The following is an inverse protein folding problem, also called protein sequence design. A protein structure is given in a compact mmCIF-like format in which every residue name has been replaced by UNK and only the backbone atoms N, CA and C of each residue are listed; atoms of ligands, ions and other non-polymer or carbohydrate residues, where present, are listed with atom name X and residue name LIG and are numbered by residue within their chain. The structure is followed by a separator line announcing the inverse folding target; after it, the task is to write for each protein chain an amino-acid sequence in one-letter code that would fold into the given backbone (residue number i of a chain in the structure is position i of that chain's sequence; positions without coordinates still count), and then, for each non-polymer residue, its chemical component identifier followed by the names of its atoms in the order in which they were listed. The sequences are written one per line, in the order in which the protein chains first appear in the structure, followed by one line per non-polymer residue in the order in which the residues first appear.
data_IF_678166074830
#
_entry.id   IF_678166074830
#
_cell.length_a   1.000
_cell.length_b   1.000
_cell.length_c   1.000
_cell.angle_alpha   90.00
_cell.angle_beta   90.00
_cell.angle_gamma   90.00
#
_symmetry.space_group_name_H-M   'P 1'
#
loop_
_entity.id
_entity.type
_entity.pdbx_description
1 polymer ?
#
# COMPACT_ATOMS: atom_id res chain seq x y z
N UNK A 1 -8.74 -4.57 5.75
CA UNK A 1 -6.99 -4.99 6.65
C UNK A 1 -6.30 -3.87 5.59
N UNK A 2 -6.25 -2.92 6.94
CA UNK A 2 -5.15 -1.94 6.18
C UNK A 2 -3.70 -2.50 6.46
N UNK A 3 -3.16 -2.16 4.47
CA UNK A 3 -1.72 -2.51 4.15
C UNK A 3 -0.66 -1.52 4.35
N UNK A 4 0.57 -2.37 4.68
CA UNK A 4 1.35 -1.28 4.81
C UNK A 4 1.51 0.31 3.79
N UNK A 5 1.35 -0.09 2.97
CA UNK A 5 1.10 1.08 1.81
C UNK A 5 0.05 2.29 2.55
N UNK A 6 -1.40 1.79 2.85
CA UNK A 6 -2.26 3.33 3.91
C UNK A 6 -1.71 3.56 5.03
N UNK A 7 -1.06 2.39 6.03
CA UNK A 7 -0.30 3.33 7.02
C UNK A 7 0.73 4.26 6.54
N UNK A 8 1.74 4.28 5.52
CA UNK A 8 2.94 5.14 5.20
C UNK A 8 1.97 5.83 4.32
N UNK A 9 0.95 5.67 3.69
CA UNK A 9 0.56 7.18 3.08
C UNK A 9 -0.16 7.94 4.04
N UNK A 10 -0.97 7.40 4.68
CA UNK A 10 -1.79 7.78 6.39
C UNK A 10 -0.66 8.81 7.24
N UNK A 11 0.17 8.71 7.40
CA UNK A 11 1.41 8.87 7.62
C UNK A 11 2.05 9.90 7.37
N UNK A 12 2.03 9.85 6.41
CA UNK A 12 2.54 11.20 5.38
C UNK A 12 1.99 11.94 5.07
N UNK A 13 0.50 11.63 5.19
CA UNK A 13 -0.57 12.96 5.42
C UNK A 13 -0.32 13.63 6.47
N UNK A 14 -0.20 13.19 7.99
CA UNK A 14 0.01 13.50 9.08
C UNK A 14 1.07 14.62 9.35
N UNK A 15 2.23 14.00 8.67
CA UNK A 15 3.55 14.84 8.77
C UNK A 15 3.17 16.07 7.95
N UNK A 16 2.36 16.49 6.88
CA UNK A 16 2.48 17.46 5.90
C UNK A 16 3.73 17.47 5.10
N UNK A 17 3.26 18.09 3.67
CA UNK A 17 3.87 18.35 2.65
C UNK A 17 4.01 17.23 1.44
N UNK A 18 2.64 16.22 1.96
CA UNK A 18 2.19 15.27 0.54
C UNK A 18 1.47 16.29 -0.63
N UNK A 19 2.42 15.89 -1.75
CA UNK A 19 1.23 16.91 -2.89
C UNK A 19 0.32 15.82 -3.52
N UNK A 20 -0.81 15.78 -3.59
CA UNK A 20 -1.79 14.85 -4.07
C UNK A 20 -1.82 15.15 -5.39
N UNK A 21 -2.11 14.11 -6.86
CA UNK A 21 -2.00 14.58 -8.61
C UNK A 21 -2.57 13.58 -8.97
N UNK A 22 -2.50 13.85 -10.08
CA UNK A 22 -3.28 13.33 -11.42
C UNK A 22 -2.85 13.21 -12.85
N UNK A 23 -2.41 11.67 -12.75
CA UNK A 23 -1.68 11.20 -14.17
C UNK A 23 -2.30 11.93 -15.32
N UNK A 24 -1.83 12.77 -16.06
CA UNK A 24 -1.84 13.46 -17.10
C UNK A 24 -2.70 12.75 -18.74
N UNK A 25 -0.96 12.45 -19.16
CA UNK A 25 -0.94 12.05 -20.54
C UNK A 25 0.54 11.36 -20.51
N UNK A 26 0.79 10.48 -21.16
CA UNK A 26 2.46 10.27 -21.55
C UNK A 26 3.10 9.78 -20.86
N UNK A 27 1.95 9.14 -19.67
CA UNK A 27 3.15 8.29 -18.80
C UNK A 27 4.19 6.75 -19.39
N UNK A 28 4.80 6.33 -18.92
CA UNK A 28 5.77 5.06 -19.19
C UNK A 28 6.04 4.24 -17.94
N UNK A 29 5.96 2.53 -18.27
CA UNK A 29 6.48 2.29 -17.10
C UNK A 29 7.91 2.83 -16.29
N UNK A 30 8.63 4.01 -16.44
CA UNK A 30 9.65 4.45 -15.38
C UNK A 30 9.33 5.65 -15.24
N UNK A 31 8.28 6.11 -16.31
CA UNK A 31 7.42 8.01 -15.86
C UNK A 31 6.36 8.09 -15.26
N UNK A 32 6.16 8.57 -14.37
CA UNK A 32 4.51 9.41 -14.40
C UNK A 32 5.28 11.07 -14.56
N UNK A 33 3.72 11.31 -15.13
CA UNK A 33 3.74 12.34 -15.90
C UNK A 33 2.16 13.20 -15.80
N UNK A 34 2.17 14.14 -14.35
CA UNK A 34 1.23 15.06 -14.80
C UNK A 34 1.76 16.49 -14.45
N UNK A 35 0.88 17.45 -15.81
CA UNK A 35 1.12 18.80 -16.44
C UNK A 35 0.82 19.74 -15.48
N UNK A 36 0.08 19.48 -13.98
CA UNK A 36 -0.56 19.89 -13.06
C UNK A 36 0.58 20.41 -11.98
N UNK A 37 1.48 19.22 -11.88
CA UNK A 37 1.79 19.18 -10.59
C UNK A 37 3.12 20.37 -10.12
N UNK A 38 2.60 21.62 -9.41
CA UNK A 38 3.01 22.65 -9.03
C UNK A 38 4.65 22.51 -8.22
N UNK A 39 4.79 21.37 -7.94
CA UNK A 39 5.93 21.29 -6.78
C UNK A 39 7.32 21.84 -7.93
N UNK A 40 8.19 21.97 -7.52
CA UNK A 40 9.81 22.92 -8.00
C UNK A 40 10.47 21.65 -8.30
N UNK A 41 10.96 21.70 -9.65
CA UNK A 41 11.51 20.62 -10.32
C UNK A 41 12.76 20.53 -9.59
N UNK A 42 13.46 19.20 -8.93
CA UNK A 42 14.07 18.60 -7.82
C UNK A 42 13.62 18.65 -6.80
N UNK A 43 12.53 19.36 -6.10
CA UNK A 43 12.11 19.47 -4.97
C UNK A 43 11.55 17.86 -4.29
N UNK A 44 10.84 17.22 -5.20
CA UNK A 44 10.57 15.83 -4.75
C UNK A 44 11.55 14.40 -5.42
N UNK A 45 13.31 15.09 -5.74
CA UNK A 45 13.79 13.76 -6.01
C UNK A 45 14.29 13.11 -4.79
N UNK A 46 14.16 11.58 -4.67
CA UNK A 46 14.58 10.86 -3.69
C UNK A 46 13.30 10.89 -2.46
N UNK A 47 12.10 11.38 -3.12
CA UNK A 47 10.76 11.35 -2.16
C UNK A 47 10.13 10.11 -2.79
N UNK A 48 9.03 10.17 -2.41
CA UNK A 48 8.17 8.75 -2.22
C UNK A 48 7.10 8.70 -3.15
N UNK A 49 6.38 8.50 -4.11
CA UNK A 49 4.94 8.08 -4.64
C UNK A 49 4.24 7.01 -4.28
N UNK A 50 3.30 7.29 -4.14
CA UNK A 50 1.76 6.24 -3.82
C UNK A 50 0.74 6.66 -4.79
N UNK A 51 1.13 5.47 -5.72
CA UNK A 51 -0.06 5.23 -6.73
C UNK A 51 -1.52 4.67 -6.12
N UNK A 52 -2.57 5.33 -6.20
CA UNK A 52 -3.39 5.06 -5.58
C UNK A 52 -4.77 4.17 -6.30
N UNK A 53 -4.53 4.33 -7.81
CA UNK A 53 -5.32 3.76 -8.65
C UNK A 53 -4.66 3.40 -9.91
N UNK A 54 -5.92 2.40 -9.99
CA UNK A 54 -5.49 2.05 -12.09
C UNK A 54 -4.33 1.18 -11.88
N UNK A 55 -3.30 1.16 -12.86
CA UNK A 55 -2.63 -0.47 -13.21
C UNK A 55 -1.45 -0.71 -12.58
N UNK A 56 -1.28 0.63 -10.97
CA UNK A 56 -0.37 0.20 -10.65
C UNK A 56 -0.62 0.65 -8.72
N UNK A 57 -1.98 0.29 -8.52
CA UNK A 57 -2.42 0.94 -7.46
C UNK A 57 -2.10 0.15 -6.47
N UNK A 58 -2.29 0.81 -5.07
CA UNK A 58 -1.37 -0.29 -4.27
C UNK A 58 0.29 -0.35 -4.32
N UNK A 59 0.79 0.41 -5.32
CA UNK A 59 1.93 0.80 -4.93
C UNK A 59 2.94 2.04 -4.84
N UNK A 60 3.94 1.61 -3.86
CA UNK A 60 4.93 2.47 -3.11
C UNK A 60 6.34 2.80 -3.94
N UNK A 61 6.92 3.88 -4.76
CA UNK A 61 8.42 3.56 -5.23
C UNK A 61 8.88 5.03 -5.08
N UNK A 62 10.28 4.67 -4.75
CA UNK A 62 11.12 6.04 -4.65
C UNK A 62 10.95 6.94 -6.18
N UNK A 63 11.22 8.06 -5.79
CA UNK A 63 11.69 9.36 -6.90
C UNK A 63 12.54 9.29 -7.34
N UNK A 64 13.37 8.28 -8.45
CA UNK A 64 15.15 8.87 -9.22
C UNK A 64 15.25 10.05 -9.51
N UNK A 65 14.16 11.14 -10.54
CA UNK A 65 14.21 11.75 -10.85
C UNK A 65 12.95 13.12 -10.66
N UNK A 66 13.06 14.29 -10.41
CA UNK A 66 11.94 15.19 -10.77
C UNK A 66 12.04 16.27 -11.75
N UNK A 67 11.02 16.69 -12.64
CA UNK A 67 11.45 17.61 -13.61
C UNK A 67 9.76 18.13 -13.35
N UNK A 68 10.27 19.52 -13.89
CA UNK A 68 8.53 20.21 -13.89
C UNK A 68 7.57 19.32 -14.57
N UNK A 69 6.50 18.81 -13.92
CA UNK A 69 5.55 17.79 -14.12
C UNK A 69 5.12 16.23 -14.63
N UNK A 70 6.95 15.82 -13.91
CA UNK A 70 7.61 14.32 -14.59
C UNK A 70 7.86 14.25 -12.91
N UNK A 71 7.68 12.57 -12.68
CA UNK A 71 8.51 12.11 -11.75
C UNK A 71 8.81 10.64 -12.29
N UNK A 72 10.54 10.40 -12.49
CA UNK A 72 11.07 9.13 -13.25
C UNK A 72 11.22 8.30 -11.67
N UNK A 73 10.36 7.07 -12.17
CA UNK A 73 9.92 5.86 -11.34
C UNK A 73 10.74 5.08 -11.74
N UNK A 74 11.56 3.43 -10.81
CA UNK A 74 11.81 2.99 -11.46
C UNK A 74 11.13 1.98 -11.83
N UNK A 75 11.57 1.12 -13.18
CA UNK A 75 10.36 0.41 -14.06
C UNK A 75 10.00 -0.99 -13.85
N UNK A 76 8.52 -0.15 -14.15
CA UNK A 76 7.18 -1.16 -13.80
C UNK A 76 7.10 -2.24 -14.79
N UNK A 77 6.16 -3.12 -14.66
CA UNK A 77 5.70 -4.06 -15.63
C UNK A 77 4.28 -3.68 -16.45
N UNK A 78 3.88 -1.90 -16.19
CA UNK A 78 3.13 -1.28 -16.16
C UNK A 78 3.42 0.03 -16.12
N UNK A 79 2.43 0.97 -17.30
CA UNK A 79 2.68 2.39 -17.33
C UNK A 79 1.57 2.89 -16.15
N UNK A 80 1.38 4.09 -15.56
CA UNK A 80 0.30 4.30 -14.98
C UNK A 80 -0.39 4.89 -16.15
N UNK A 81 -1.88 5.10 -16.07
CA UNK A 81 -2.68 5.33 -16.75
C UNK A 81 -3.08 6.58 -16.59
N UNK A 82 -3.66 7.56 -17.64
CA UNK A 82 -4.18 8.71 -17.66
C UNK A 82 -5.43 8.83 -16.31
N UNK A 83 -5.32 10.02 -15.74
CA UNK A 83 -6.39 10.13 -14.54
C UNK A 83 -6.24 8.77 -13.51
N UNK A 84 -5.24 8.16 -13.37
CA UNK A 84 -4.92 7.48 -12.10
C UNK A 84 -4.24 8.21 -10.85
N UNK A 85 -4.75 8.02 -9.93
CA UNK A 85 -4.53 9.19 -8.51
C UNK A 85 -3.31 8.73 -7.57
N UNK A 86 -2.31 9.53 -7.39
CA UNK A 86 -0.85 9.26 -7.20
C UNK A 86 -0.86 10.95 -5.58
N UNK A 87 0.00 10.11 -4.87
CA UNK A 87 0.56 11.30 -3.74
C UNK A 87 1.72 10.86 -3.71
N UNK A 88 2.50 12.43 -3.80
CA UNK A 88 4.31 12.29 -3.38
C UNK A 88 4.27 13.09 -2.33
N UNK A 89 5.77 12.47 -1.40
CA UNK A 89 6.15 13.31 -0.62
C UNK A 89 7.89 13.30 -0.97
N UNK A 90 7.93 15.01 -0.73
CA UNK A 90 9.41 15.05 -0.13
C UNK A 90 10.87 14.34 0.56
N UNK A 91 12.00 13.65 -0.01
CA UNK A 91 12.94 13.30 0.54
C UNK A 91 13.11 13.39 2.15
N UNK A 92 12.41 14.66 2.50
CA UNK A 92 12.49 14.90 4.14
C UNK A 92 12.22 13.63 4.97
N UNK A 93 11.38 12.89 4.72
CA UNK A 93 10.66 11.92 4.99
C UNK A 93 10.67 10.66 3.81
N UNK A 94 11.95 9.92 4.03
CA UNK A 94 12.43 8.75 3.36
C UNK A 94 10.97 7.61 3.35
N UNK A 95 11.15 6.78 2.55
CA UNK A 95 10.21 5.70 2.63
C UNK A 95 10.57 4.78 3.96
N UNK A 96 11.78 4.35 4.04
CA UNK A 96 12.25 3.59 5.12
C UNK A 96 12.17 4.35 6.39
N UNK A 97 11.93 5.23 6.90
CA UNK A 97 11.85 6.10 7.97
C UNK A 97 10.42 5.94 8.41
N UNK A 98 9.32 6.40 7.57
CA UNK A 98 7.96 5.89 7.44
C UNK A 98 7.73 4.57 7.82
N UNK A 99 8.29 3.48 7.19
CA UNK A 99 8.51 1.75 7.65
C UNK A 99 8.75 1.65 9.13
N UNK A 100 9.71 2.28 9.21
CA UNK A 100 10.07 2.25 10.68
C UNK A 100 9.06 3.03 11.51
N UNK A 101 8.71 4.22 11.30
CA UNK A 101 7.75 4.69 12.64
C UNK A 101 6.44 4.35 12.66
N UNK A 102 5.99 3.61 11.69
CA UNK A 102 5.12 2.29 11.33
C UNK A 102 5.16 0.79 12.17
N UNK A 103 6.36 0.38 12.16
CA UNK A 103 6.93 -1.03 12.42
C UNK A 103 7.13 -0.92 14.16
N UNK A 104 8.02 0.67 14.81
CA UNK A 104 8.23 1.32 16.06
C UNK A 104 6.55 1.24 16.98
N UNK A 105 5.81 1.76 16.20
CA UNK A 105 4.63 2.33 16.61
C UNK A 105 3.36 0.94 16.93
N UNK A 106 3.66 0.23 16.20
CA UNK A 106 3.08 -1.30 16.03
C UNK A 106 3.51 -2.05 17.31
N UNK A 107 4.84 -1.95 18.05
CA UNK A 107 5.69 -2.64 18.56
C UNK A 107 5.29 -2.10 19.82
N UNK A 108 5.28 -0.74 20.17
CA UNK A 108 4.85 0.32 20.96
C UNK A 108 3.52 -0.22 21.55
N UNK A 109 2.86 -0.17 20.39
CA UNK A 109 0.94 -0.88 20.62
C UNK A 109 0.98 -1.76 21.72
N UNK A 110 2.11 -2.64 21.99
CA UNK A 110 1.39 -3.62 22.47
C UNK A 110 1.43 -5.04 21.83
N UNK A 111 0.82 -5.83 22.16
CA UNK A 111 -0.25 -6.95 21.66
C UNK A 111 -1.38 -6.71 21.23
N UNK A 112 -1.63 -6.55 20.53
CA UNK A 112 -3.41 -6.21 19.78
C UNK A 112 -4.00 -7.67 20.61
N UNK A 113 -4.82 -7.61 21.42
CA UNK A 113 -5.47 -8.15 22.12
C UNK A 113 -6.81 -8.25 21.50
N UNK A 114 -7.30 -7.62 20.63
CA UNK A 114 -8.60 -7.48 19.67
C UNK A 114 -8.36 -8.53 18.95
N UNK A 115 -8.98 -10.08 19.75
CA UNK A 115 -9.25 -11.34 19.07
C UNK A 115 -10.17 -10.61 17.71
N UNK A 116 -9.55 -11.24 16.78
CA UNK A 116 -10.23 -11.22 15.54
C UNK A 116 -11.15 -12.11 15.59
N UNK A 117 -12.52 -11.47 16.01
CA UNK A 117 -13.14 -12.48 16.03
C UNK A 117 -13.88 -13.04 14.10
N UNK A 118 -13.46 -13.75 13.66
CA UNK A 118 -13.58 -14.21 12.55
C UNK A 118 -14.92 -14.93 12.59
N UNK A 119 -15.87 -13.81 11.92
CA UNK A 119 -17.07 -13.95 11.81
C UNK A 119 -17.24 -14.82 11.01
N UNK A 120 -16.74 -15.11 10.31
CA UNK A 120 -16.56 -16.32 8.81
C UNK A 120 -16.59 -17.76 9.52
N UNK A 121 -15.87 -17.55 10.64
CA UNK A 121 -15.71 -19.23 11.49
C UNK A 121 -17.46 -19.50 12.03
N UNK A 122 -17.87 -20.47 11.14
CA UNK A 122 -18.94 -20.76 11.46
C UNK A 122 -18.80 -22.35 12.18
N UNK A 123 -18.45 -22.36 13.49
CA UNK A 123 -18.23 -23.46 14.15
C UNK A 123 -19.84 -23.80 14.86
N UNK A 124 -20.10 -24.60 13.15
CA UNK A 124 -21.17 -25.68 14.00
C UNK A 124 -21.35 -25.92 14.88
N UNK A 125 -21.75 -25.73 16.59
CA UNK A 125 -21.56 -26.84 18.14
C UNK A 125 -22.60 -27.98 17.28
N UNK A 126 -21.94 -29.21 17.86
CA UNK A 126 -22.33 -30.64 17.79
C UNK A 126 -22.37 -31.47 16.14
N UNK A 127 -21.40 -31.36 15.44
CA UNK A 127 -20.81 -32.09 14.69
C UNK A 127 -19.49 -33.41 15.74
N UNK A 128 -20.27 -34.63 16.12
CA UNK A 128 -19.85 -35.46 16.29
C UNK A 128 -20.77 -36.56 15.97
N UNK A 129 -20.61 -36.77 14.72
CA UNK A 129 -21.38 -37.90 14.20
C UNK A 129 -20.44 -38.63 12.73
N UNK A 130 -19.17 -39.72 12.91
CA UNK A 130 -18.71 -39.89 11.96
C UNK A 130 -19.74 -41.24 11.69
N UNK A 131 -20.12 -41.04 10.40
CA UNK A 131 -21.39 -42.37 9.73
C UNK A 131 -20.37 -43.48 9.70
N UNK A 132 -19.82 -44.78 10.27
CA UNK A 132 -19.15 -45.92 9.68
C UNK A 132 -19.94 -46.24 8.93
N UNK A 133 -19.04 -46.53 7.66
CA UNK A 133 -19.86 -47.18 6.55
C UNK A 133 -20.17 -49.05 7.01
N UNK A 134 -21.02 -49.13 6.52
CA UNK A 134 -21.97 -50.19 6.61
C UNK A 134 -20.91 -51.80 6.49
N UNK A 135 -20.95 -52.15 7.69
CA UNK A 135 -20.25 -53.79 7.51
C UNK A 135 -18.62 -53.44 8.42
N UNK A 136 -18.50 -51.96 8.91
CA UNK A 136 -17.73 -52.03 10.62
C UNK A 136 -18.01 -52.13 11.39
N UNK A 137 -17.50 -53.80 12.27
CA UNK A 137 -18.08 -53.82 14.16
C UNK A 137 -16.54 -53.67 14.65
N UNK A 138 -16.64 -53.51 16.17
CA UNK A 138 -15.75 -53.08 16.89
C UNK A 138 -15.16 -54.74 17.27
N UNK A 139 -14.17 -54.84 16.96
CA UNK A 139 -13.51 -55.88 17.79
C UNK A 139 -13.01 -55.63 19.17
N UNK A 140 -13.66 -56.18 20.37
CA UNK A 140 -13.63 -56.53 21.88
C UNK A 140 -11.93 -57.68 21.76
#
# INVERSE_FOLDING_TARGET
MTALFDATLALARELGGLYDGKVSSGSTTTLLVDENLRAKAGSLLYGTVWIRTGNLAGVSLPVSKHAAGKLTIPQQGKSPGIGDLYAVIPPRFPFNWLVQAVNDALLSAGEFTQSYFDASLVTVAEQQEYTLPAGVVDLV
#
